data_IF_560310613583
#
_entry.id   IF_560310613583
#
_cell.length_a   1.000
_cell.length_b   1.000
_cell.length_c   1.000
_cell.angle_alpha   90.00
_cell.angle_beta   90.00
_cell.angle_gamma   90.00
#
_symmetry.space_group_name_H-M   'P 1'
#
loop_
_entity.id
_entity.type
_entity.pdbx_description
1 polymer ?
#
# COMPACT_ATOMS: atom_id res chain seq x y z
N UNK A 1 -2.43 5.04 -11.65
CA UNK A 1 -4.14 4.24 -11.74
C UNK A 1 -3.40 2.52 -11.78
N UNK A 2 -4.36 2.14 -10.90
CA UNK A 2 -4.14 0.63 -10.95
C UNK A 2 -5.73 -0.24 -11.36
N UNK A 3 -5.42 -1.10 -11.97
CA UNK A 3 -6.45 -2.06 -12.49
C UNK A 3 -7.03 -2.72 -11.52
N UNK A 4 -8.05 -3.40 -11.04
CA UNK A 4 -8.71 -4.47 -10.49
C UNK A 4 -10.08 -5.01 -10.85
N UNK A 5 -10.03 -6.21 -10.47
CA UNK A 5 -11.04 -7.05 -11.01
C UNK A 5 -11.30 -7.62 -9.77
N UNK A 6 -13.10 -7.55 -9.79
CA UNK A 6 -13.51 -8.48 -8.40
C UNK A 6 -13.92 -9.47 -8.88
N UNK A 7 -12.82 -10.65 -7.48
CA UNK A 7 -13.18 -11.98 -7.45
C UNK A 7 -14.18 -12.53 -6.68
N UNK A 8 -14.70 -13.86 -6.80
CA UNK A 8 -15.68 -14.47 -6.13
C UNK A 8 -14.82 -15.63 -5.18
N UNK A 9 -13.28 -15.79 -5.63
CA UNK A 9 -12.60 -16.66 -5.36
C UNK A 9 -12.35 -16.48 -3.38
N UNK A 10 -12.45 -16.54 -2.61
CA UNK A 10 -12.02 -16.94 -1.48
C UNK A 10 -11.36 -17.80 -0.49
N UNK A 11 -10.74 -17.55 0.79
CA UNK A 11 -9.69 -18.53 1.20
C UNK A 11 -8.74 -19.14 0.53
N UNK A 12 -8.49 -20.12 1.62
CA UNK A 12 -6.71 -20.72 0.43
C UNK A 12 -7.22 -21.52 -0.56
N UNK A 13 -7.72 -20.97 -1.68
CA UNK A 13 -7.90 -21.14 -3.20
C UNK A 13 -7.15 -19.76 -4.07
N UNK A 14 -6.91 -18.93 -2.72
CA UNK A 14 -6.05 -17.24 -2.98
C UNK A 14 -4.66 -17.88 -3.54
N UNK A 15 -4.33 -19.28 -3.02
CA UNK A 15 -2.71 -19.46 -3.29
C UNK A 15 -2.99 -19.45 -5.05
N UNK A 16 -3.97 -20.13 -5.84
CA UNK A 16 -3.40 -20.21 -7.25
C UNK A 16 -3.58 -18.97 -7.86
N UNK A 17 -4.02 -17.95 -7.74
CA UNK A 17 -4.04 -16.15 -8.16
C UNK A 17 -2.75 -16.38 -8.28
N UNK A 18 -1.83 -16.51 -7.17
CA UNK A 18 -0.05 -16.54 -6.67
C UNK A 18 0.27 -16.66 -7.75
N UNK A 19 0.37 -18.00 -8.36
CA UNK A 19 0.66 -18.85 -9.40
C UNK A 19 0.16 -18.09 -10.43
N UNK A 20 -0.06 -16.98 -11.23
CA UNK A 20 -0.84 -16.29 -12.05
C UNK A 20 -0.59 -14.98 -12.06
N UNK A 21 0.52 -14.92 -11.28
CA UNK A 21 1.12 -13.16 -10.55
C UNK A 21 -0.57 -11.73 -10.24
N UNK A 22 -1.22 -12.93 -9.67
CA UNK A 22 -2.51 -12.25 -9.95
C UNK A 22 -2.34 -11.97 -8.02
N UNK A 23 -2.03 -10.83 -7.02
CA UNK A 23 -2.11 -10.41 -6.20
C UNK A 23 -3.95 -10.55 -5.71
N UNK A 24 -4.33 -10.96 -4.80
CA UNK A 24 -5.72 -10.76 -4.08
C UNK A 24 -5.48 -9.76 -3.37
N UNK A 25 -6.65 -8.55 -3.41
CA UNK A 25 -6.59 -7.42 -2.67
C UNK A 25 -7.79 -7.13 -1.79
N UNK A 26 -8.37 -6.56 -0.67
CA UNK A 26 -9.64 -5.84 -0.72
C UNK A 26 -9.67 -4.43 -0.59
N UNK A 27 -10.48 -4.18 -0.81
CA UNK A 27 -10.81 -2.50 -1.05
C UNK A 27 -12.10 -1.93 0.17
N UNK A 28 -11.84 -1.40 0.86
CA UNK A 28 -13.25 -0.67 2.11
C UNK A 28 -12.72 0.55 2.36
N UNK A 29 -13.83 1.22 3.04
CA UNK A 29 -13.69 2.36 3.88
C UNK A 29 -14.72 3.02 3.51
N UNK A 30 -15.12 4.72 2.78
CA UNK A 30 -15.79 5.27 3.44
C UNK A 30 -16.90 5.10 2.57
N UNK A 31 -17.85 4.71 3.51
CA UNK A 31 -19.08 4.57 2.39
C UNK A 31 -19.74 3.21 1.78
N UNK A 32 -18.24 2.39 1.35
CA UNK A 32 -18.72 1.76 0.61
C UNK A 32 -18.55 -0.04 1.35
N UNK A 33 -19.18 -0.90 0.80
CA UNK A 33 -18.94 -2.41 1.14
C UNK A 33 -17.79 -2.85 0.81
N UNK A 34 -17.43 -4.00 1.44
CA UNK A 34 -15.84 -4.25 1.66
C UNK A 34 -15.54 -5.16 -0.04
N UNK A 35 -15.17 -5.18 -0.71
CA UNK A 35 -15.11 -5.61 -2.16
C UNK A 35 -14.04 -6.36 -2.42
N UNK A 36 -14.06 -7.81 -2.49
CA UNK A 36 -12.84 -8.31 -2.87
C UNK A 36 -12.56 -8.26 -4.39
N UNK A 37 -11.00 -7.98 -4.23
CA UNK A 37 -10.32 -7.57 -5.65
C UNK A 37 -9.16 -8.58 -6.00
N UNK A 38 -8.70 -8.77 -7.21
CA UNK A 38 -7.61 -9.12 -7.71
C UNK A 38 -6.67 -8.13 -8.20
N UNK A 39 -5.66 -7.77 -8.38
CA UNK A 39 -4.75 -6.93 -8.38
C UNK A 39 -3.49 -7.57 -9.77
N UNK A 40 -2.75 -6.86 -10.75
CA UNK A 40 -1.69 -7.51 -11.08
C UNK A 40 -0.37 -6.89 -10.30
N UNK A 41 0.30 -8.19 -10.16
CA UNK A 41 1.45 -7.87 -9.06
C UNK A 41 2.23 -7.19 -9.88
N UNK A 42 2.81 -6.85 -11.26
CA UNK A 42 3.72 -5.80 -11.32
C UNK A 42 3.28 -4.80 -11.37
N UNK A 43 2.24 -4.71 -12.03
CA UNK A 43 1.25 -3.02 -11.74
C UNK A 43 1.54 -2.28 -10.15
N UNK A 44 1.06 -3.62 -9.69
CA UNK A 44 1.28 -2.98 -8.09
C UNK A 44 2.63 -2.44 -7.19
N UNK A 45 3.50 -3.38 -8.08
CA UNK A 45 4.87 -3.09 -7.52
C UNK A 45 5.84 -2.14 -7.95
N UNK A 46 4.97 -2.02 -9.34
CA UNK A 46 5.30 -0.33 -10.26
C UNK A 46 5.33 0.55 -9.15
N UNK A 47 4.03 0.68 -9.18
CA UNK A 47 3.06 1.83 -8.63
C UNK A 47 3.65 2.35 -7.22
N UNK A 48 3.66 0.99 -6.07
CA UNK A 48 5.01 1.22 -5.44
C UNK A 48 5.64 1.75 -5.02
N UNK A 49 6.41 1.38 -6.09
CA UNK A 49 7.97 1.87 -6.12
C UNK A 49 8.00 3.44 -6.90
N UNK A 50 7.00 3.87 -7.21
CA UNK A 50 7.13 5.00 -8.18
C UNK A 50 6.25 6.40 -6.97
N UNK A 51 5.19 5.63 -6.35
CA UNK A 51 4.30 7.01 -5.38
C UNK A 51 4.89 6.58 -4.03
N UNK A 52 5.49 5.20 -3.81
CA UNK A 52 5.28 5.32 -1.98
C UNK A 52 3.90 4.72 -1.38
N UNK A 53 3.63 4.27 -0.01
CA UNK A 53 2.81 4.14 0.79
C UNK A 53 1.73 4.83 0.94
N UNK A 54 1.82 6.17 1.16
CA UNK A 54 1.37 7.20 1.80
C UNK A 54 0.45 8.06 0.51
N UNK A 55 0.25 7.46 -0.71
CA UNK A 55 0.17 8.44 -1.81
C UNK A 55 -1.23 7.63 -2.44
N UNK A 56 -1.95 8.50 -3.19
CA UNK A 56 -3.32 8.90 -3.36
C UNK A 56 -3.22 8.61 -5.03
N UNK A 57 -3.78 7.26 -5.05
CA UNK A 57 -4.07 6.59 -6.30
C UNK A 57 -5.57 6.47 -6.51
N UNK A 58 -5.82 5.99 -8.35
CA UNK A 58 -7.53 5.74 -8.19
C UNK A 58 -7.45 4.47 -8.79
N UNK A 59 -8.15 3.51 -8.01
CA UNK A 59 -8.49 2.26 -8.39
C UNK A 59 -9.61 1.93 -9.66
N UNK A 60 -9.28 1.41 -10.63
CA UNK A 60 -10.35 0.80 -11.25
C UNK A 60 -10.56 -0.13 -11.29
N UNK A 61 -12.12 -0.17 -10.84
CA UNK A 61 -12.58 -1.55 -10.87
C UNK A 61 -13.26 -1.82 -11.66
N UNK A 62 -13.01 -3.18 -12.18
CA UNK A 62 -13.63 -3.89 -13.73
C UNK A 62 -13.88 -2.87 -15.12
N UNK A 63 -13.00 -1.88 -14.81
CA UNK A 63 -12.87 -0.74 -15.67
C UNK A 63 -14.67 0.09 -16.11
N UNK A 64 -15.25 -0.01 -15.09
CA UNK A 64 -16.74 0.97 -14.53
C UNK A 64 -16.15 1.76 -13.40
N UNK A 65 -15.80 1.17 -12.37
CA UNK A 65 -15.81 2.47 -11.39
C UNK A 65 -14.35 2.62 -10.80
N UNK A 66 -14.42 3.65 -10.75
CA UNK A 66 -13.03 4.40 -10.46
C UNK A 66 -12.88 5.37 -8.79
N UNK A 67 -11.91 4.39 -7.97
CA UNK A 67 -12.42 5.00 -6.36
C UNK A 67 -11.12 5.43 -6.05
N UNK A 68 -10.64 6.73 -5.49
CA UNK A 68 -9.54 7.15 -4.76
C UNK A 68 -9.23 6.31 -3.61
N UNK A 69 -8.15 5.46 -3.74
CA UNK A 69 -7.98 4.73 -2.57
C UNK A 69 -6.18 5.26 -2.03
N UNK A 70 -5.54 4.80 -0.76
CA UNK A 70 -4.59 4.53 -0.33
C UNK A 70 -4.76 3.02 0.16
N UNK A 71 -3.26 2.45 -0.11
CA UNK A 71 -2.14 1.64 0.58
C UNK A 71 -2.63 1.51 1.99
N UNK A 72 -3.72 0.84 2.41
CA UNK A 72 -3.62 0.56 4.36
C UNK A 72 -2.35 -0.51 4.73
N UNK A 73 -2.11 -1.41 3.61
CA UNK A 73 -1.51 -2.46 4.55
C UNK A 73 -1.21 -3.44 2.82
N UNK A 74 -0.14 -4.30 3.44
CA UNK A 74 0.40 -5.02 2.22
C UNK A 74 1.24 -6.13 2.91
N UNK A 75 0.95 -7.54 2.34
CA UNK A 75 1.84 -8.59 3.26
C UNK A 75 2.99 -9.29 2.05
N UNK A 76 3.74 -9.07 2.14
CA UNK A 76 4.83 -10.02 1.99
C UNK A 76 5.34 -11.60 2.21
N UNK A 77 5.79 -12.20 1.19
CA UNK A 77 6.08 -13.43 1.31
C UNK A 77 7.47 -13.68 1.91
N UNK A 78 8.12 -13.94 3.11
CA UNK A 78 9.12 -13.41 3.95
C UNK A 78 10.48 -14.72 3.14
N UNK A 79 9.75 -15.94 2.25
CA UNK A 79 10.82 -16.48 1.54
C UNK A 79 11.38 -15.74 0.01
N UNK A 80 10.13 -15.45 -0.55
CA UNK A 80 9.56 -15.04 -1.92
C UNK A 80 10.15 -13.20 -1.76
N UNK A 81 9.97 -13.29 -1.00
CA UNK A 81 9.99 -11.28 -1.02
C UNK A 81 8.85 -10.75 -2.05
N UNK A 82 7.85 -11.64 -2.22
CA UNK A 82 6.66 -11.66 -3.00
C UNK A 82 5.09 -11.26 -2.48
N UNK A 83 4.83 -9.49 -2.92
CA UNK A 83 3.49 -9.38 -2.31
C UNK A 83 2.68 -9.94 -2.68
N UNK A 84 1.86 -10.73 -1.58
CA UNK A 84 0.83 -11.85 -1.49
C UNK A 84 -0.54 -11.52 -1.21
N UNK A 85 -0.51 -9.83 -0.23
CA UNK A 85 -2.44 -9.43 -0.24
C UNK A 85 -1.90 -7.86 0.00
N UNK A 86 -3.28 -6.77 -0.43
CA UNK A 86 -2.92 -5.92 -0.33
C UNK A 86 -4.57 -5.40 0.07
N UNK A 87 -4.32 -4.34 1.21
CA UNK A 87 -5.42 -3.51 1.54
C UNK A 87 -5.44 -2.02 1.36
N UNK A 88 -6.66 -1.46 0.59
CA UNK A 88 -6.97 -0.50 -0.14
C UNK A 88 -7.76 0.33 0.53
N UNK A 89 -7.81 1.21 1.36
CA UNK A 89 -8.82 1.91 1.70
C UNK A 89 -9.16 3.39 0.79
N UNK A 90 -10.37 3.30 0.55
CA UNK A 90 -11.12 4.33 0.39
C UNK A 90 -11.41 5.60 1.07
N UNK A 91 -10.73 6.94 0.60
CA UNK A 91 -10.63 8.07 1.11
C UNK A 91 -12.04 9.03 0.62
N UNK A 92 -12.69 9.47 2.06
CA UNK A 92 -13.08 10.72 1.76
C UNK A 92 -12.10 12.11 1.74
N UNK A 93 -12.55 12.61 0.85
CA UNK A 93 -11.91 13.88 0.61
C UNK A 93 -11.98 15.45 1.68
N UNK A 94 -13.46 15.14 2.05
CA UNK A 94 -13.98 15.81 3.31
C UNK A 94 -13.40 15.49 4.50
N UNK A 95 -12.31 14.88 4.86
CA UNK A 95 -12.67 13.46 6.28
C UNK A 95 -11.11 13.95 6.59
N UNK A 96 -10.88 14.07 7.96
CA UNK A 96 -9.43 14.01 8.03
C UNK A 96 -9.04 13.04 8.36
N UNK A 97 -7.63 12.10 7.62
CA UNK A 97 -7.66 11.13 8.02
C UNK A 97 -5.83 10.74 8.84
N UNK A 98 -5.83 9.62 9.12
CA UNK A 98 -4.48 9.27 9.78
C UNK A 98 -4.06 8.66 8.82
N UNK A 99 -2.23 8.81 8.58
CA UNK A 99 -1.64 8.11 7.75
C UNK A 99 -0.12 7.98 8.75
N UNK A 100 0.53 6.81 8.50
CA UNK A 100 1.99 6.48 8.84
C UNK A 100 2.55 7.05 7.18
N UNK A 101 3.57 7.98 7.94
CA UNK A 101 4.16 8.71 6.64
C UNK A 101 5.52 8.28 6.97
N UNK A 102 6.48 7.77 6.07
CA UNK A 102 8.37 7.32 6.24
C UNK A 102 9.15 8.54 6.65
N UNK A 103 10.05 8.22 7.56
CA UNK A 103 10.71 9.90 7.77
C UNK A 103 11.68 9.46 7.23
N UNK A 104 12.20 10.36 5.98
CA UNK A 104 13.06 10.22 5.24
C UNK A 104 14.22 11.55 6.10
N UNK A 105 15.36 11.40 6.54
CA UNK A 105 16.23 11.81 7.32
C UNK A 105 17.49 12.40 6.16
N UNK A 106 17.42 13.82 5.90
CA UNK A 106 18.42 14.09 4.96
C UNK A 106 19.66 15.00 6.29
N UNK A 107 20.96 14.62 5.51
CA UNK A 107 22.35 14.78 6.08
C UNK A 107 22.91 13.97 6.71
N UNK A 108 24.27 14.20 6.92
CA UNK A 108 24.77 13.50 7.89
C UNK A 108 25.35 14.56 9.18
N UNK A 109 25.55 13.22 10.33
CA UNK A 109 26.25 14.02 11.60
C UNK A 109 27.18 13.69 11.80
N UNK A 110 28.29 15.54 11.84
CA UNK A 110 29.29 15.21 12.93
C UNK A 110 30.00 14.26 13.30
N UNK A 111 28.99 13.30 14.32
CA UNK A 111 29.33 12.55 14.75
C UNK A 111 29.48 11.03 14.35
N UNK A 112 28.78 11.04 13.16
CA UNK A 112 28.80 9.91 12.27
C UNK A 112 29.96 9.97 11.31
N UNK A 113 30.22 11.34 10.87
CA UNK A 113 31.05 11.66 10.07
C UNK A 113 32.88 11.50 10.31
N UNK A 114 32.99 12.15 11.80
CA UNK A 114 34.36 12.75 12.03
C UNK A 114 35.04 11.59 13.58
N UNK A 115 33.54 11.28 14.10
CA UNK A 115 33.57 10.81 15.63
C UNK A 115 33.21 8.93 15.56
N UNK A 116 33.16 8.60 13.94
CA UNK A 116 32.83 7.11 14.21
C UNK A 116 31.44 6.57 14.92
N UNK A 117 30.48 7.33 15.01
CA UNK A 117 29.11 7.24 15.80
C UNK A 117 28.26 6.45 15.00
N UNK A 118 27.68 6.10 15.64
CA UNK A 118 26.28 5.28 14.88
C UNK A 118 24.96 5.77 14.91
N UNK A 119 24.28 6.36 14.01
CA UNK A 119 23.18 7.01 13.86
C UNK A 119 21.77 5.95 13.99
N UNK A 120 21.57 5.35 15.09
CA UNK A 120 20.29 4.35 15.49
C UNK A 120 18.52 5.24 15.24
N UNK A 121 18.14 5.37 14.54
CA UNK A 121 16.59 5.32 14.30
C UNK A 121 15.71 4.51 14.73
N UNK A 122 14.56 5.18 16.37
CA UNK A 122 14.01 4.15 16.89
C UNK A 122 12.85 4.80 16.32
N UNK A 123 12.36 5.29 15.14
CA UNK A 123 11.52 5.43 14.57
C UNK A 123 11.49 5.79 13.02
N UNK A 124 11.16 4.76 12.56
CA UNK A 124 10.91 4.81 10.63
C UNK A 124 9.44 5.57 10.04
N UNK A 125 8.44 5.32 11.05
CA UNK A 125 6.73 6.07 10.93
C UNK A 125 6.72 6.88 11.87
N UNK A 126 5.90 8.16 11.05
CA UNK A 126 5.10 9.12 11.91
C UNK A 126 3.76 9.38 11.88
N UNK A 127 2.91 8.81 12.43
CA UNK A 127 1.02 9.12 12.41
C UNK A 127 1.00 10.49 12.09
N UNK A 128 0.54 11.15 10.79
CA UNK A 128 0.08 12.24 11.11
C UNK A 128 -1.19 12.51 10.83
N UNK A 129 -1.88 13.33 11.79
CA UNK A 129 -3.42 13.82 11.05
C UNK A 129 -3.88 14.76 10.02
N UNK A 130 -4.01 15.01 8.45
CA UNK A 130 -3.75 15.77 7.51
C UNK A 130 -5.81 15.13 6.86
N UNK A 131 -5.89 16.72 6.22
CA UNK A 131 -6.78 16.31 5.41
C UNK A 131 -6.27 16.00 3.59
N UNK A 132 -6.81 14.83 3.16
CA UNK A 132 -6.35 14.66 1.82
C UNK A 132 -6.20 15.29 1.06
#
# INVERSE_FOLDING_TARGET
MLEAKTREIRGRKTYELRGQRLVPAVVYGAGIDPKMLTIDRNEFVRLYQEEGESSLFDLVIDGKETLKVIIQDYQLDPLLNEVIHADFRVIDLTKPMEVDIELEFIGESPAVKALGGTLIKTRDFITIRCLP
#
